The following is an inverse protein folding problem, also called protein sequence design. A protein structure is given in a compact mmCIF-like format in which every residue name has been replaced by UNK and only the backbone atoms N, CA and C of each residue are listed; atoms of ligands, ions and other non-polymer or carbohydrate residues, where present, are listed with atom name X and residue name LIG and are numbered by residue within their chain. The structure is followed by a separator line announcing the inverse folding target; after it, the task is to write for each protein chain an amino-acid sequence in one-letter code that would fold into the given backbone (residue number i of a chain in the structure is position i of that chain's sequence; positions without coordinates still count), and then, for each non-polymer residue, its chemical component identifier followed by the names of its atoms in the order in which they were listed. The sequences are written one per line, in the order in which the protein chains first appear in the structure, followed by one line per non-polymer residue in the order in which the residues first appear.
data_IF_151244959992
#
_entry.id   IF_151244959992
#
_cell.length_a   1.000
_cell.length_b   1.000
_cell.length_c   1.000
_cell.angle_alpha   90.00
_cell.angle_beta   90.00
_cell.angle_gamma   90.00
#
_symmetry.space_group_name_H-M   'P 1'
#
loop_
_entity.id
_entity.type
_entity.pdbx_description
1 polymer ?
#
# COMPACT_ATOMS: atom_id res chain seq x y z
N UNK A 1 19.71 -3.13 43.19
CA UNK A 1 19.70 -1.84 43.24
C UNK A 1 19.98 -1.68 42.22
N UNK A 2 19.22 -1.45 40.54
CA UNK A 2 19.62 -0.62 39.36
C UNK A 2 19.20 0.47 39.33
N UNK A 3 19.99 1.31 38.51
CA UNK A 3 19.93 2.73 38.90
C UNK A 3 19.45 3.33 37.69
N UNK A 4 18.03 4.33 37.78
CA UNK A 4 17.74 4.76 36.87
C UNK A 4 18.47 5.91 35.81
N UNK A 5 18.96 5.58 34.66
CA UNK A 5 19.80 6.61 34.23
C UNK A 5 18.25 7.63 33.38
N UNK A 6 17.93 8.28 34.29
CA UNK A 6 17.38 9.85 33.50
C UNK A 6 18.61 10.28 32.70
N UNK A 7 18.24 10.86 31.67
CA UNK A 7 19.04 11.55 30.51
C UNK A 7 18.29 12.49 30.69
N UNK A 8 19.03 13.73 31.13
CA UNK A 8 18.93 14.88 31.30
C UNK A 8 18.97 15.66 30.08
N UNK A 9 17.84 15.65 29.16
CA UNK A 9 17.93 17.43 28.50
C UNK A 9 18.28 18.85 29.04
N UNK A 10 19.34 18.98 28.81
CA UNK A 10 19.63 20.43 28.55
C UNK A 10 19.91 21.02 27.24
N UNK A 11 18.65 21.61 27.27
CA UNK A 11 19.01 22.12 25.56
C UNK A 11 19.97 23.39 25.49
N UNK A 12 20.71 22.90 24.91
CA UNK A 12 21.55 24.15 24.34
C UNK A 12 20.80 24.67 23.77
N UNK A 13 20.82 26.53 23.75
CA UNK A 13 20.15 27.30 22.72
C UNK A 13 21.24 28.17 22.16
N UNK A 14 22.05 27.72 21.88
CA UNK A 14 23.45 27.99 20.99
C UNK A 14 23.31 27.75 19.60
N UNK A 15 22.62 26.78 19.03
CA UNK A 15 22.16 26.19 17.79
C UNK A 15 21.99 27.18 16.93
N UNK A 16 21.05 28.66 17.22
CA UNK A 16 20.39 29.60 16.50
C UNK A 16 21.22 30.82 15.86
N UNK A 17 22.67 30.80 16.19
CA UNK A 17 23.67 31.89 15.96
C UNK A 17 24.78 31.31 14.73
N UNK A 18 24.62 30.26 14.09
CA UNK A 18 25.43 29.99 13.03
C UNK A 18 24.83 30.17 11.45
N UNK A 19 25.36 30.75 10.77
CA UNK A 19 24.74 31.15 9.78
C UNK A 19 25.38 29.57 8.63
N UNK A 20 23.99 29.23 8.06
CA UNK A 20 24.27 28.28 7.37
C UNK A 20 25.33 28.36 6.33
N UNK A 21 26.57 27.56 7.01
CA UNK A 21 27.69 27.17 6.03
C UNK A 21 26.97 26.59 4.88
N UNK A 22 26.90 26.86 3.51
CA UNK A 22 26.83 27.01 2.45
C UNK A 22 27.38 25.81 1.92
N UNK A 23 26.49 24.21 1.49
CA UNK A 23 26.98 22.98 1.24
C UNK A 23 27.83 23.35 -0.53
N UNK A 24 28.86 23.50 -0.21
CA UNK A 24 29.77 23.55 -1.75
C UNK A 24 28.85 22.54 -2.85
N UNK A 25 28.09 21.82 -2.41
CA UNK A 25 27.28 20.54 -3.34
C UNK A 25 25.92 21.20 -3.56
N UNK A 26 25.47 21.74 -3.01
CA UNK A 26 23.64 22.24 -3.76
C UNK A 26 23.79 22.43 -4.92
N UNK A 27 23.18 21.67 -5.73
CA UNK A 27 22.35 21.72 -7.02
C UNK A 27 21.58 22.72 -7.29
N UNK A 28 21.37 23.24 -6.22
CA UNK A 28 19.69 24.31 -6.34
C UNK A 28 20.94 25.88 -6.55
N UNK A 29 22.09 25.49 -6.13
CA UNK A 29 22.87 27.06 -6.40
C UNK A 29 23.68 26.99 -7.50
N UNK A 30 23.58 26.29 -8.74
CA UNK A 30 24.01 25.64 -9.71
C UNK A 30 23.15 25.53 -11.10
N UNK A 31 21.83 25.27 -10.47
CA UNK A 31 20.81 24.88 -11.61
C UNK A 31 19.55 25.37 -11.04
N UNK A 32 18.63 26.03 -11.89
CA UNK A 32 17.49 26.35 -11.19
C UNK A 32 16.58 25.34 -10.90
N UNK A 33 15.18 25.79 -10.29
CA UNK A 33 15.37 24.63 -8.60
C UNK A 33 14.11 23.54 -9.91
N UNK A 34 13.63 24.24 -11.27
CA UNK A 34 12.81 23.35 -12.22
C UNK A 34 13.83 22.04 -13.17
N UNK A 35 15.08 22.18 -13.12
CA UNK A 35 16.02 21.26 -13.29
C UNK A 35 16.14 20.71 -12.20
N UNK A 36 16.03 21.25 -10.90
CA UNK A 36 16.88 19.99 -10.01
C UNK A 36 15.33 19.17 -9.40
N UNK A 37 13.90 19.60 -9.54
CA UNK A 37 12.97 19.02 -9.91
C UNK A 37 12.42 17.55 -10.86
N UNK A 38 13.38 18.20 -12.08
CA UNK A 38 13.11 16.64 -13.13
C UNK A 38 14.33 15.79 -12.98
N UNK A 39 15.37 16.12 -12.17
CA UNK A 39 16.26 15.43 -12.10
C UNK A 39 15.95 14.45 -11.00
N UNK A 40 15.72 15.22 -9.85
CA UNK A 40 14.86 14.72 -8.55
C UNK A 40 13.33 13.77 -8.93
N UNK A 41 12.83 13.84 -10.15
CA UNK A 41 11.89 12.84 -10.49
C UNK A 41 12.73 11.49 -11.30
N UNK A 42 14.03 11.22 -11.58
CA UNK A 42 14.64 9.83 -11.36
C UNK A 42 15.40 9.65 -10.30
N UNK A 43 15.27 9.73 -9.13
CA UNK A 43 15.90 9.53 -8.10
C UNK A 43 14.90 8.56 -7.42
N UNK A 44 14.56 7.50 -6.95
CA UNK A 44 14.09 6.68 -6.62
C UNK A 44 12.92 7.29 -4.79
N UNK A 45 12.04 6.79 -5.20
CA UNK A 45 10.87 7.51 -4.14
C UNK A 45 11.54 8.05 -2.81
N UNK A 46 11.64 6.79 -2.38
CA UNK A 46 12.16 6.28 -0.89
C UNK A 46 13.62 6.80 -0.55
N UNK A 47 14.56 7.22 -1.09
CA UNK A 47 15.60 8.24 -0.98
C UNK A 47 15.58 9.32 -0.88
N UNK A 48 14.49 9.64 -2.05
CA UNK A 48 14.17 11.37 -2.13
C UNK A 48 13.43 11.32 -0.46
N UNK A 49 12.96 10.96 0.46
CA UNK A 49 12.07 10.87 1.50
C UNK A 49 13.33 11.12 2.18
N UNK A 50 14.25 9.95 2.51
CA UNK A 50 14.90 9.61 3.59
C UNK A 50 16.28 9.86 3.40
N UNK A 51 17.01 10.40 2.39
CA UNK A 51 17.92 11.12 2.01
C UNK A 51 18.37 12.12 1.35
N UNK A 52 17.53 12.40 0.61
CA UNK A 52 17.75 13.77 -0.22
C UNK A 52 17.37 14.64 0.47
N UNK A 53 16.14 14.65 1.03
CA UNK A 53 15.17 15.60 1.66
C UNK A 53 16.12 16.47 3.13
N UNK A 54 17.29 15.58 3.77
CA UNK A 54 18.31 15.83 4.51
C UNK A 54 19.42 16.62 4.14
N UNK A 55 19.77 16.64 2.59
CA UNK A 55 21.20 17.06 2.25
C UNK A 55 21.04 19.12 2.41
N UNK A 56 19.59 19.86 1.81
CA UNK A 56 19.91 21.05 2.59
C UNK A 56 18.42 20.89 2.45
N UNK A 57 18.13 22.64 2.79
CA UNK A 57 16.76 23.71 3.25
C UNK A 57 16.03 23.27 1.40
N UNK A 58 16.81 23.70 0.85
CA UNK A 58 16.47 24.29 -0.43
C UNK A 58 15.59 22.93 -1.53
N UNK A 59 16.70 21.16 -1.09
CA UNK A 59 16.04 20.18 -1.90
C UNK A 59 14.91 19.64 -0.90
N UNK A 60 15.10 20.05 0.53
CA UNK A 60 13.54 19.49 1.14
C UNK A 60 12.43 20.25 0.97
N UNK A 61 12.72 21.82 0.40
CA UNK A 61 11.53 22.94 0.15
C UNK A 61 11.10 22.33 -1.12
N UNK A 62 11.64 21.76 -2.55
CA UNK A 62 11.35 21.31 -3.53
C UNK A 62 10.06 19.79 -3.18
N UNK A 63 10.81 18.91 -2.04
CA UNK A 63 10.30 17.66 -1.86
C UNK A 63 8.89 17.99 -0.82
N UNK A 64 8.91 19.37 -0.55
CA UNK A 64 7.61 19.60 0.07
C UNK A 64 6.55 20.34 -1.05
N UNK A 65 6.81 20.26 -1.95
CA UNK A 65 5.70 20.62 -3.16
C UNK A 65 4.84 19.07 -3.43
N UNK A 66 3.62 20.16 -3.60
CA UNK A 66 2.25 18.07 -3.68
C UNK A 66 2.60 18.45 -5.31
N UNK A 67 2.96 18.98 -6.50
CA UNK A 67 2.77 18.82 -7.97
C UNK A 67 4.17 17.88 -8.07
N UNK A 68 5.20 18.23 -7.36
CA UNK A 68 6.59 17.00 -7.67
C UNK A 68 5.90 16.05 -7.14
N UNK A 69 5.31 15.55 -6.56
CA UNK A 69 5.14 14.14 -6.02
C UNK A 69 3.87 13.67 -7.34
N UNK A 70 2.75 14.33 -7.54
CA UNK A 70 1.63 14.46 -8.60
C UNK A 70 2.94 13.56 -9.91
N UNK A 71 3.59 14.52 -10.26
CA UNK A 71 4.90 13.46 -11.47
C UNK A 71 5.26 12.39 -10.76
N UNK A 72 5.83 12.35 -9.43
CA UNK A 72 6.56 11.22 -9.00
C UNK A 72 5.46 9.95 -8.71
N UNK A 73 4.71 9.99 -8.69
CA UNK A 73 3.28 9.31 -8.22
C UNK A 73 3.23 8.30 -9.88
N UNK A 74 3.13 9.55 -10.79
CA UNK A 74 2.44 9.68 -12.30
C UNK A 74 3.99 8.74 -12.94
N UNK A 75 5.38 8.85 -12.58
CA UNK A 75 6.67 8.66 -13.16
C UNK A 75 6.63 7.21 -12.60
N UNK A 76 6.03 6.78 -11.56
CA UNK A 76 6.54 5.39 -10.81
C UNK A 76 5.59 4.48 -11.01
N UNK A 77 4.51 4.70 -12.02
CA UNK A 77 3.47 3.88 -12.74
C UNK A 77 2.18 4.01 -12.39
N UNK A 78 2.22 4.76 -11.21
CA UNK A 78 0.84 4.62 -10.88
C UNK A 78 -0.43 5.52 -11.16
N UNK A 79 -1.47 5.25 -11.46
CA UNK A 79 -2.33 6.20 -12.03
C UNK A 79 -3.28 6.77 -11.16
N UNK A 80 -3.45 7.83 -10.96
CA UNK A 80 -4.45 8.52 -9.97
C UNK A 80 -5.86 8.99 -10.73
N UNK A 81 -6.76 8.49 -10.18
CA UNK A 81 -8.26 8.69 -10.80
C UNK A 81 -8.67 10.62 -10.54
N UNK A 82 -9.07 11.05 -11.51
CA UNK A 82 -9.39 12.43 -11.82
C UNK A 82 -10.15 12.73 -9.82
N UNK A 83 -10.88 12.09 -9.33
CA UNK A 83 -11.30 12.46 -8.36
C UNK A 83 -10.32 12.49 -7.34
N UNK A 84 -9.70 11.34 -6.99
CA UNK A 84 -8.39 11.34 -6.54
C UNK A 84 -7.63 11.82 -6.16
N UNK A 85 -6.71 12.81 -7.42
CA UNK A 85 -6.32 14.01 -8.24
C UNK A 85 -6.30 15.15 -7.16
N UNK A 86 -8.02 15.57 -7.69
CA UNK A 86 -8.45 16.90 -7.14
C UNK A 86 -8.63 16.89 -5.70
N UNK A 87 -9.00 15.51 -5.04
CA UNK A 87 -9.14 15.39 -3.57
C UNK A 87 -7.47 15.73 -2.81
N UNK A 88 -6.56 15.18 -3.33
CA UNK A 88 -5.29 15.24 -2.97
C UNK A 88 -4.59 16.67 -3.07
N UNK A 89 -5.07 17.70 -4.42
CA UNK A 89 -4.79 18.53 -4.46
C UNK A 89 -5.79 19.79 -3.95
N UNK A 90 -6.70 19.34 -3.47
CA UNK A 90 -7.60 20.30 -2.55
C UNK A 90 -7.68 20.15 -0.80
N UNK A 91 -6.19 19.18 -0.53
CA UNK A 91 -6.62 18.22 1.04
C UNK A 91 -5.82 19.40 1.56
N UNK A 92 -6.84 19.96 2.49
CA UNK A 92 -6.19 21.08 3.53
C UNK A 92 -4.71 21.30 4.21
N UNK A 93 -4.51 19.45 4.69
CA UNK A 93 -3.51 19.29 5.32
C UNK A 93 -2.35 18.93 4.49
N UNK A 94 -1.53 19.55 4.19
CA UNK A 94 -0.11 18.97 3.29
C UNK A 94 0.17 18.17 3.50
N UNK A 95 0.37 17.78 4.96
CA UNK A 95 1.42 16.85 5.61
C UNK A 95 0.39 15.46 4.93
N UNK A 96 -1.04 15.45 5.56
CA UNK A 96 -1.39 14.19 4.73
C UNK A 96 -1.51 14.11 3.56
N UNK A 97 -1.54 14.73 2.26
CA UNK A 97 -1.70 14.84 0.97
C UNK A 97 0.17 14.33 0.18
N UNK A 98 0.91 14.52 1.45
CA UNK A 98 2.76 14.38 0.83
C UNK A 98 2.53 12.93 1.19
N UNK A 99 2.21 12.73 2.73
CA UNK A 99 2.25 11.24 3.31
C UNK A 99 1.56 10.33 2.36
N UNK A 100 0.61 10.37 1.54
CA UNK A 100 -0.58 9.42 1.01
C UNK A 100 0.88 9.86 -0.81
N UNK A 101 0.83 10.65 -1.30
CA UNK A 101 1.58 10.81 -2.76
C UNK A 101 3.19 10.39 -2.53
N UNK A 102 3.71 10.82 -1.23
CA UNK A 102 4.78 9.74 -0.95
C UNK A 102 4.94 8.24 -0.87
N UNK A 103 3.92 7.68 -0.17
CA UNK A 103 3.61 6.31 0.12
C UNK A 103 3.27 5.89 -1.18
N UNK A 104 2.35 6.84 -2.33
CA UNK A 104 2.51 6.22 -3.45
C UNK A 104 3.61 5.33 -4.32
N UNK A 105 4.10 6.98 -4.44
CA UNK A 105 5.42 7.06 -5.15
C UNK A 105 6.58 6.00 -4.34
N UNK A 106 6.63 5.08 -3.11
CA UNK A 106 7.33 4.66 -2.74
C UNK A 106 6.91 2.55 -2.65
N UNK A 107 5.38 2.34 -3.07
CA UNK A 107 5.09 1.76 -3.48
C UNK A 107 4.68 1.18 -1.75
N UNK A 108 4.75 1.71 -0.96
CA UNK A 108 4.29 1.07 0.60
C UNK A 108 3.16 1.33 0.87
N UNK A 109 2.31 1.65 0.50
CA UNK A 109 0.67 1.79 0.69
C UNK A 109 0.16 0.21 -0.12
N UNK A 110 -0.73 -0.54 0.23
CA UNK A 110 -1.69 -1.78 0.30
C UNK A 110 -2.62 -1.78 -1.01
N UNK A 111 -2.08 -0.96 -2.04
CA UNK A 111 -2.71 -0.67 -3.14
C UNK A 111 -2.07 -1.61 -4.59
N UNK A 112 -3.16 -1.61 -5.52
CA UNK A 112 -3.32 -2.47 -6.21
C UNK A 112 -2.35 -4.32 -6.43
N UNK A 113 -2.87 -4.57 -5.25
CA UNK A 113 -1.63 -5.83 -4.57
C UNK A 113 -2.83 -6.56 -4.28
N UNK A 114 -2.85 -7.85 -4.57
CA UNK A 114 -3.70 -8.65 -3.72
C UNK A 114 -3.67 -9.34 -2.64
N UNK A 115 -4.94 -8.57 -1.49
CA UNK A 115 -4.67 -8.19 0.19
C UNK A 115 -5.28 -9.74 0.71
N UNK A 116 -5.79 -10.62 -0.61
CA UNK A 116 -6.25 -11.93 0.01
C UNK A 116 -5.05 -13.08 0.33
N UNK A 117 -4.77 -13.13 1.67
CA UNK A 117 -3.97 -14.11 2.14
C UNK A 117 -3.97 -16.18 2.03
N UNK A 118 -3.30 -16.28 1.26
CA UNK A 118 -3.42 -17.86 1.01
C UNK A 118 -4.77 -18.28 -0.25
N UNK A 119 -4.34 -17.14 -1.08
CA UNK A 119 -5.91 -17.17 -2.17
C UNK A 119 -5.87 -18.75 -2.98
N UNK A 120 -5.01 -19.35 -3.29
CA UNK A 120 -5.05 -20.33 -4.07
C UNK A 120 -4.95 -22.16 -3.13
N UNK A 121 -5.18 -21.64 -1.64
CA UNK A 121 -4.79 -22.78 -0.80
C UNK A 121 -3.40 -23.52 -0.69
N UNK A 122 -2.28 -22.86 -1.07
CA UNK A 122 -1.04 -23.30 -0.98
C UNK A 122 -0.66 -23.77 0.51
N UNK A 123 -1.20 -23.09 1.25
CA UNK A 123 -1.04 -23.19 2.48
C UNK A 123 -1.93 -24.24 3.31
N UNK A 124 -2.84 -25.01 3.00
CA UNK A 124 -3.93 -25.29 3.09
C UNK A 124 -5.02 -24.60 3.31
N UNK A 125 -5.72 -25.05 4.51
CA UNK A 125 -6.85 -24.00 5.26
C UNK A 125 -6.17 -22.63 6.09
N UNK A 126 -5.14 -22.57 5.69
CA UNK A 126 -4.39 -21.30 6.77
C UNK A 126 -5.19 -20.25 6.41
N UNK A 127 -5.05 -19.19 7.33
CA UNK A 127 -5.63 -17.83 6.79
C UNK A 127 -6.88 -17.30 6.75
N UNK A 128 -8.05 -18.66 6.21
CA UNK A 128 -8.97 -19.16 6.68
C UNK A 128 -9.90 -19.73 7.39
N UNK A 129 -11.12 -18.47 7.57
CA UNK A 129 -12.15 -18.78 8.55
C UNK A 129 -13.33 -19.79 8.12
N UNK A 130 -13.20 -21.15 8.18
CA UNK A 130 -14.01 -21.94 7.28
C UNK A 130 -14.64 -22.64 7.82
N UNK A 131 -15.71 -23.20 7.61
CA UNK A 131 -17.13 -24.04 7.45
C UNK A 131 -17.49 -24.86 6.74
N UNK A 132 -17.59 -26.19 7.66
CA UNK A 132 -17.53 -27.61 6.81
C UNK A 132 -18.85 -27.78 6.86
N UNK A 133 -19.15 -28.15 5.79
CA UNK A 133 -20.34 -29.47 5.36
C UNK A 133 -19.88 -30.63 4.34
N UNK A 134 -20.76 -31.64 4.94
CA UNK A 134 -20.32 -32.84 4.15
C UNK A 134 -18.83 -33.21 4.59
N UNK A 135 -18.22 -33.55 3.90
CA UNK A 135 -16.58 -34.18 4.05
C UNK A 135 -15.86 -33.02 4.21
N UNK A 136 -16.47 -31.54 4.30
CA UNK A 136 -15.70 -30.86 4.76
C UNK A 136 -14.89 -30.08 2.99
N UNK A 137 -14.53 -29.13 3.38
CA UNK A 137 -13.72 -28.34 2.37
C UNK A 137 -12.43 -28.84 2.69
N UNK A 138 -11.75 -29.26 1.55
CA UNK A 138 -10.01 -29.68 1.33
C UNK A 138 -9.30 -28.75 0.23
N UNK A 139 -8.12 -29.24 -0.30
CA UNK A 139 -7.40 -28.57 -1.42
C UNK A 139 -6.70 -29.57 -1.84
N UNK A 140 -6.31 -29.39 -3.27
CA UNK A 140 -6.15 -30.01 -4.27
C UNK A 140 -4.74 -29.33 -4.69
N UNK A 141 -3.79 -30.25 -5.08
CA UNK A 141 -2.35 -30.19 -6.02
C UNK A 141 -2.10 -30.84 -7.08
N UNK A 142 -2.40 -30.60 -8.35
CA UNK A 142 -3.19 -29.84 -8.84
C UNK A 142 -4.57 -30.11 -8.97
N UNK A 143 -5.68 -29.26 -9.78
CA UNK A 143 -7.09 -29.70 -9.59
C UNK A 143 -7.51 -30.77 -10.16
N UNK A 144 -8.10 -31.94 -9.84
CA UNK A 144 -8.66 -33.41 -9.90
C UNK A 144 -9.80 -33.04 -10.58
N UNK A 145 -9.85 -34.14 -12.57
CA UNK A 145 -11.46 -33.91 -13.05
C UNK A 145 -11.45 -32.42 -13.31
N UNK A 146 -10.00 -31.43 -13.63
CA UNK A 146 -10.59 -30.17 -14.61
C UNK A 146 -9.36 -29.93 -14.92
N UNK A 147 -9.34 -28.78 -16.24
CA UNK A 147 -8.47 -28.30 -16.82
C UNK A 147 -7.26 -27.74 -15.11
N UNK A 148 -6.44 -27.60 -15.42
CA UNK A 148 -4.87 -26.86 -15.02
C UNK A 148 -5.51 -25.10 -14.71
N UNK A 149 -5.28 -24.89 -13.36
CA UNK A 149 -5.47 -23.24 -13.03
C UNK A 149 -4.54 -22.26 -14.81
N UNK A 150 -5.29 -21.25 -15.23
CA UNK A 150 -4.62 -21.04 -16.54
C UNK A 150 -4.00 -19.56 -15.94
N UNK A 151 -2.60 -19.07 -16.44
CA UNK A 151 -2.05 -18.38 -16.11
C UNK A 151 -2.50 -16.83 -16.20
N UNK A 152 -3.44 -16.72 -16.60
CA UNK A 152 -4.65 -15.30 -16.96
C UNK A 152 -5.29 -15.64 -15.29
N UNK A 153 -5.58 -16.34 -14.99
CA UNK A 153 -5.92 -16.89 -13.60
C UNK A 153 -5.67 -15.99 -12.29
N UNK A 154 -4.11 -15.42 -12.59
CA UNK A 154 -3.26 -14.66 -11.66
C UNK A 154 -2.69 -14.99 -10.09
N UNK A 155 -3.18 -16.44 -10.05
CA UNK A 155 -2.65 -17.05 -8.70
C UNK A 155 -1.34 -17.49 -8.80
N UNK A 156 -0.49 -17.45 -7.58
CA UNK A 156 0.37 -17.99 -7.85
C UNK A 156 0.95 -19.39 -7.77
N UNK A 157 -0.01 -20.59 -7.69
CA UNK A 157 0.22 -21.90 -7.64
C UNK A 157 -1.22 -22.90 -8.52
N UNK A 158 -0.85 -23.82 -8.81
CA UNK A 158 -2.04 -24.82 -9.12
C UNK A 158 -2.79 -25.09 -7.80
N UNK A 159 -2.32 -24.99 -6.98
CA UNK A 159 -3.46 -25.34 -6.01
C UNK A 159 -5.24 -24.97 -6.10
N UNK A 160 -5.78 -25.37 -5.49
CA UNK A 160 -7.22 -25.09 -5.35
C UNK A 160 -8.05 -25.43 -4.41
N UNK A 161 -9.20 -25.20 -3.31
CA UNK A 161 -9.97 -25.64 -3.08
C UNK A 161 -11.27 -26.05 -3.78
N UNK A 162 -11.07 -27.56 -2.80
CA UNK A 162 -12.56 -27.75 -3.08
C UNK A 162 -13.67 -28.37 -2.23
N UNK A 163 -14.76 -28.37 -2.87
CA UNK A 163 -15.78 -28.14 -1.52
C UNK A 163 -16.69 -29.61 -1.95
N UNK A 164 -17.24 -30.31 -0.75
CA UNK A 164 -17.72 -31.53 -0.53
C UNK A 164 -19.31 -31.50 -1.10
N UNK A 165 -20.49 -32.17 -1.13
CA UNK A 165 -21.98 -32.15 -1.29
C UNK A 165 -22.74 -31.89 -0.57
N UNK A 166 -22.37 -30.85 0.52
CA UNK A 166 -22.66 -29.97 1.30
C UNK A 166 -22.28 -28.56 1.67
N UNK A 167 -22.93 -27.47 1.88
CA UNK A 167 -22.37 -26.05 1.75
C UNK A 167 -21.25 -25.91 2.48
N UNK A 168 -19.95 -25.50 2.14
CA UNK A 168 -18.76 -24.82 2.88
C UNK A 168 -18.53 -23.40 2.66
N UNK A 169 -18.33 -22.68 3.61
CA UNK A 169 -18.01 -21.17 3.54
C UNK A 169 -16.90 -21.20 3.83
N UNK A 170 -15.54 -20.12 3.13
CA UNK A 170 -14.56 -19.67 3.50
C UNK A 170 -14.84 -18.43 3.54
N UNK A 171 -14.01 -17.99 4.57
CA UNK A 171 -13.90 -16.34 5.07
C UNK A 171 -12.51 -15.56 5.80
N UNK A 172 -12.62 -14.78 4.78
CA UNK A 172 -11.58 -13.84 5.72
C UNK A 172 -11.81 -12.14 5.85
N UNK A 173 -11.27 -11.42 7.11
CA UNK A 173 -11.52 -10.23 7.32
C UNK A 173 -10.26 -9.44 6.98
N UNK A 174 -9.92 -8.39 5.81
CA UNK A 174 -8.96 -8.11 5.50
C UNK A 174 -9.51 -6.49 6.42
N UNK A 175 -8.31 -6.01 7.09
CA UNK A 175 -7.95 -4.97 7.47
C UNK A 175 -7.13 -4.23 7.30
N UNK A 176 -7.56 -2.98 6.58
CA UNK A 176 -6.70 -2.22 5.08
C UNK A 176 -5.61 -2.14 6.03
N UNK A 177 -5.68 -1.15 7.55
CA UNK A 177 -4.69 -0.83 8.30
C UNK A 177 -3.60 -1.21 8.44
N UNK A 178 -3.88 -2.89 8.54
CA UNK A 178 -2.32 -3.71 8.22
C UNK A 178 -1.66 -3.66 7.24
N UNK A 179 -2.50 -3.08 5.79
CA UNK A 179 -1.95 -3.10 4.50
C UNK A 179 -1.08 -1.35 4.18
N UNK A 180 -1.06 -0.97 5.74
CA UNK A 180 -0.74 0.58 5.86
C UNK A 180 -1.64 1.30 5.51
N UNK A 181 -2.89 1.32 4.94
CA UNK A 181 -4.04 1.82 4.33
C UNK A 181 -4.93 2.65 5.59
N UNK A 182 -4.45 3.65 6.50
CA UNK A 182 -5.11 3.97 7.40
C UNK A 182 -6.39 4.62 6.99
N UNK A 183 -7.24 4.96 8.06
CA UNK A 183 -9.22 5.08 7.81
C UNK A 183 -9.23 6.59 6.86
N UNK A 184 -8.08 7.69 7.45
CA UNK A 184 -8.26 8.71 6.41
C UNK A 184 -7.80 9.05 5.46
N UNK A 185 -6.80 8.13 5.20
CA UNK A 185 -6.08 7.46 3.96
C UNK A 185 -7.19 7.33 2.89
N UNK A 186 -8.22 6.22 3.27
CA UNK A 186 -9.02 5.52 2.57
C UNK A 186 -10.40 6.82 2.05
N UNK A 187 -10.98 7.69 2.91
CA UNK A 187 -11.54 8.76 2.64
C UNK A 187 -11.54 9.75 1.50
N UNK A 188 -9.67 9.80 1.56
CA UNK A 188 -8.93 10.94 0.26
C UNK A 188 -8.92 10.26 -0.83
N UNK A 189 -8.42 8.30 -0.85
CA UNK A 189 -8.00 7.76 -1.68
C UNK A 189 -9.15 7.52 -2.56
N UNK A 190 -10.31 7.03 -1.66
CA UNK A 190 -11.45 6.26 -2.10
C UNK A 190 -11.37 5.06 -3.39
N UNK A 191 -10.31 4.36 -2.86
CA UNK A 191 -9.83 3.05 -4.25
C UNK A 191 -11.01 2.15 -4.59
N UNK A 192 -10.77 1.85 -5.29
CA UNK A 192 -11.76 1.01 -6.27
C UNK A 192 -11.54 -0.51 -6.15
N UNK A 193 -11.92 -0.91 -4.96
CA UNK A 193 -12.22 -2.33 -4.35
C UNK A 193 -12.49 -3.01 -5.59
N UNK A 194 -11.58 -4.16 -5.97
CA UNK A 194 -11.72 -5.14 -6.95
C UNK A 194 -11.86 -6.25 -6.34
N UNK A 195 -12.79 -7.15 -6.65
CA UNK A 195 -12.40 -8.45 -6.22
C UNK A 195 -13.08 -9.54 -7.04
N UNK A 196 -12.06 -10.23 -7.53
CA UNK A 196 -12.26 -11.88 -8.81
C UNK A 196 -11.95 -12.99 -7.36
N UNK A 197 -12.82 -13.91 -8.86
CA UNK A 197 -12.93 -15.61 -8.06
C UNK A 197 -12.66 -16.19 -9.00
N UNK A 198 -11.22 -17.66 -9.06
CA UNK A 198 -11.64 -18.66 -10.54
C UNK A 198 -12.60 -19.49 -9.81
N UNK A 199 -12.91 -20.39 -10.41
CA UNK A 199 -14.15 -21.14 -10.50
C UNK A 199 -14.09 -22.31 -11.65
N UNK A 200 -13.92 -23.88 -11.20
CA UNK A 200 -14.26 -24.59 -12.81
C UNK A 200 -15.25 -25.41 -11.51
N UNK A 201 -16.60 -25.61 -12.25
CA UNK A 201 -17.51 -26.18 -11.62
C UNK A 201 -18.40 -27.19 -12.52
N UNK A 202 -19.08 -28.68 -12.01
CA UNK A 202 -20.30 -29.04 -12.58
C UNK A 202 -21.67 -27.90 -12.86
N UNK A 203 -22.65 -28.54 -13.80
CA UNK A 203 -23.55 -27.34 -14.27
C UNK A 203 -24.70 -27.13 -12.94
N UNK A 204 -24.60 -28.13 -11.62
CA UNK A 204 -25.29 -28.44 -10.64
C UNK A 204 -24.36 -27.67 -9.31
N UNK A 205 -23.46 -27.66 -9.54
CA UNK A 205 -22.82 -26.53 -8.65
C UNK A 205 -23.43 -25.35 -8.39
N UNK A 206 -24.02 -24.99 -6.81
CA UNK A 206 -24.37 -23.79 -6.29
C UNK A 206 -23.01 -23.34 -5.68
N UNK A 207 -23.08 -21.61 -6.20
CA UNK A 207 -21.88 -20.88 -5.57
C UNK A 207 -22.44 -20.09 -5.39
N UNK A 208 -22.08 -19.18 -3.93
CA UNK A 208 -22.29 -17.89 -3.40
C UNK A 208 -20.98 -17.55 -3.29
N UNK A 209 -20.89 -16.27 -3.41
CA UNK A 209 -19.79 -15.34 -3.15
C UNK A 209 -20.41 -13.77 -2.62
N UNK A 210 -20.12 -13.48 -1.49
CA UNK A 210 -20.27 -12.46 -0.44
C UNK A 210 -18.99 -11.31 -0.39
N UNK A 211 -19.39 -10.04 -0.93
CA UNK A 211 -18.34 -9.40 -0.09
C UNK A 211 -19.24 -8.33 0.86
N UNK A 212 -18.57 -7.55 2.00
CA UNK A 212 -18.70 -6.79 3.26
C UNK A 212 -18.28 -5.83 3.31
N UNK A 213 -18.08 -4.82 3.18
CA UNK A 213 -17.26 -3.35 3.50
C UNK A 213 -17.97 -3.20 4.54
N UNK A 214 -17.18 -2.97 6.00
CA UNK A 214 -17.20 -2.98 7.30
C UNK A 214 -16.82 -1.66 7.50
N UNK A 215 -17.59 -0.46 7.60
CA UNK A 215 -16.96 0.48 7.75
C UNK A 215 -17.05 0.35 9.69
N UNK A 216 -15.45 0.42 10.69
CA UNK A 216 -15.43 0.70 11.84
C UNK A 216 -15.86 1.91 12.10
N UNK A 217 -16.71 2.22 12.54
CA UNK A 217 -17.10 3.71 13.08
C UNK A 217 -16.28 3.47 14.15
N UNK A 218 -14.84 4.10 14.21
CA UNK A 218 -14.28 4.49 15.68
C UNK A 218 -14.95 5.66 16.55
N UNK A 219 -15.64 5.47 17.41
CA UNK A 219 -16.25 6.37 18.53
C UNK A 219 -15.26 6.87 19.23
#
# INVERSE_FOLDING_TARGET
MATQNTLDWEVSEDLCSQKPEICSNDLTLLLPTEMCEEIFLYVPAIDLVVSVSRVCKNWYDILRSRNFWFQKVKREGFQLSAVTEKRLAEEKDLGKALLILQGLSCHLLGVNTNLIQNPSGQDGLNKWHVKHGGNGLDVENAPVGSNLIPEEAGLPTQHCFVSSFTPCTRTQMIKLENHKLQPWMIDILQPKIKVSEWLVKSPEFIKQLVLKLVALMLH
#
